data_IF_542040559889
#
_entry.id   IF_542040559889
#
_cell.length_a   1.000
_cell.length_b   1.000
_cell.length_c   1.000
_cell.angle_alpha   90.00
_cell.angle_beta   90.00
_cell.angle_gamma   90.00
#
_symmetry.space_group_name_H-M   'P 1'
#
loop_
_entity.id
_entity.type
_entity.pdbx_description
1 polymer ?
#
# COMPACT_ATOMS: atom_id res chain seq x y z
N UNK A 1 -8.47 63.21 6.75
CA UNK A 1 -8.02 62.36 6.46
C UNK A 1 -7.55 61.66 7.46
N UNK A 2 -8.76 60.22 7.92
CA UNK A 2 -7.59 59.76 9.16
C UNK A 2 -8.08 57.93 8.17
N UNK A 3 -7.10 57.60 8.50
CA UNK A 3 -5.98 56.11 8.32
C UNK A 3 -7.08 55.13 8.05
N UNK A 4 -6.95 54.45 6.82
CA UNK A 4 -7.03 53.45 5.92
C UNK A 4 -6.95 52.33 6.64
N UNK A 5 -8.23 51.84 7.37
CA UNK A 5 -8.37 50.49 8.31
C UNK A 5 -7.69 49.49 6.59
N UNK A 6 -6.26 49.38 6.28
CA UNK A 6 -5.69 47.92 6.15
C UNK A 6 -6.73 47.12 7.06
N UNK A 7 -7.30 46.50 5.96
CA UNK A 7 -7.53 45.05 5.85
C UNK A 7 -6.52 44.25 5.77
N UNK A 8 -5.07 44.15 7.28
CA UNK A 8 -4.47 43.22 7.18
C UNK A 8 -5.32 41.81 7.47
N UNK A 9 -5.88 41.57 6.04
CA UNK A 9 -6.15 40.01 5.93
C UNK A 9 -5.30 39.15 5.85
N UNK A 10 -4.41 38.97 7.12
CA UNK A 10 -3.91 37.60 7.54
C UNK A 10 -4.28 37.00 5.94
N UNK A 11 -4.05 36.59 5.22
CA UNK A 11 -2.95 35.56 4.64
C UNK A 11 -2.67 34.37 5.12
N UNK A 12 -3.27 33.84 5.72
CA UNK A 12 -3.46 32.33 5.56
C UNK A 12 -2.75 31.92 4.58
N UNK A 13 -1.61 31.64 4.78
CA UNK A 13 -1.06 30.82 4.17
C UNK A 13 -0.90 29.49 5.10
N UNK A 14 -2.20 29.24 4.41
CA UNK A 14 -3.13 27.67 4.77
C UNK A 14 -2.07 26.88 3.48
N UNK A 15 -1.40 26.84 3.24
CA UNK A 15 -0.84 25.90 2.16
C UNK A 15 -1.25 24.26 3.26
N UNK A 16 -1.39 22.95 2.52
CA UNK A 16 -1.69 22.10 3.11
C UNK A 16 -0.56 20.99 3.56
N UNK A 17 0.38 21.23 4.34
CA UNK A 17 1.76 20.19 4.42
C UNK A 17 1.62 18.80 3.65
N UNK A 18 2.09 18.87 3.00
CA UNK A 18 2.04 17.54 1.88
C UNK A 18 1.77 16.33 3.21
N UNK A 19 0.77 15.52 3.21
CA UNK A 19 0.09 14.45 3.52
C UNK A 19 0.99 13.09 3.32
N UNK A 20 2.12 12.89 4.38
CA UNK A 20 2.87 11.42 4.67
C UNK A 20 1.29 9.92 4.30
N UNK A 21 1.89 9.75 2.78
CA UNK A 21 0.78 8.70 2.36
C UNK A 21 1.25 7.42 3.04
N UNK A 22 0.51 6.89 3.79
CA UNK A 22 0.52 5.53 4.76
C UNK A 22 1.26 4.45 3.95
N UNK A 23 2.17 3.55 4.46
CA UNK A 23 2.25 2.78 3.35
C UNK A 23 1.34 1.39 2.92
N UNK A 24 0.52 0.80 3.61
CA UNK A 24 -0.77 0.03 3.50
C UNK A 24 -1.38 0.58 2.31
N UNK A 25 -1.87 2.19 2.10
CA UNK A 25 -2.50 2.58 1.27
C UNK A 25 -1.60 2.67 -0.09
N UNK A 26 -0.44 3.10 -0.37
CA UNK A 26 0.32 2.86 -1.13
C UNK A 26 1.21 1.19 -1.60
N UNK A 27 0.70 0.36 -1.10
CA UNK A 27 0.41 -0.98 -1.15
C UNK A 27 -0.47 -1.81 -1.93
N UNK A 28 -2.18 -1.20 -1.62
CA UNK A 28 -3.16 -1.22 -2.19
C UNK A 28 -3.76 -0.36 -2.90
N UNK A 29 -2.71 1.08 -3.05
CA UNK A 29 -3.06 1.69 -4.74
C UNK A 29 -2.18 1.08 -6.02
N UNK A 30 -0.92 -0.05 -6.03
CA UNK A 30 -0.19 -0.22 -7.08
C UNK A 30 -1.07 -1.42 -7.18
N UNK A 31 -1.86 -1.60 -8.85
CA UNK A 31 -2.42 -2.35 -9.30
C UNK A 31 -1.19 -3.77 -9.61
N UNK A 32 -0.56 -3.46 -9.73
CA UNK A 32 0.27 -4.37 -10.10
C UNK A 32 1.40 -5.06 -8.43
N UNK A 33 1.36 -4.35 -7.82
CA UNK A 33 1.45 -5.00 -6.28
C UNK A 33 0.69 -6.05 -5.98
N UNK A 34 -0.81 -5.62 -6.31
CA UNK A 34 -2.03 -6.36 -5.67
C UNK A 34 -2.05 -7.39 -6.94
N UNK A 35 -1.87 -7.64 -8.48
CA UNK A 35 -1.54 -8.42 -9.37
C UNK A 35 -0.51 -9.76 -8.25
N UNK A 36 0.64 -8.68 -8.67
CA UNK A 36 1.75 -10.37 -7.76
C UNK A 36 1.18 -10.90 -6.38
N UNK A 37 1.12 -9.48 -5.49
CA UNK A 37 0.46 -10.50 -4.62
C UNK A 37 -0.50 -11.49 -4.43
N UNK A 38 -1.78 -11.35 -5.14
CA UNK A 38 -3.29 -12.07 -5.69
C UNK A 38 -2.52 -13.48 -6.74
N UNK A 39 -1.55 -13.47 -7.26
CA UNK A 39 -0.74 -14.93 -7.80
C UNK A 39 0.07 -15.61 -7.01
N UNK A 40 0.92 -14.41 -6.28
CA UNK A 40 2.15 -14.98 -4.99
C UNK A 40 1.50 -15.28 -3.88
N UNK A 41 0.66 -15.20 -3.52
CA UNK A 41 -0.12 -16.48 -2.49
C UNK A 41 -1.04 -17.55 -2.80
N UNK A 42 -1.56 -17.74 -3.75
CA UNK A 42 -1.95 -18.85 -4.31
C UNK A 42 -0.73 -20.00 -4.62
N UNK A 43 -0.04 -19.21 -5.71
CA UNK A 43 1.43 -20.28 -6.16
C UNK A 43 2.15 -20.89 -4.69
N UNK A 44 2.63 -19.67 -3.72
CA UNK A 44 3.56 -20.22 -2.80
C UNK A 44 2.58 -21.41 -1.99
N UNK A 45 1.12 -21.11 -1.94
CA UNK A 45 0.50 -22.39 -1.08
C UNK A 45 0.58 -23.54 -1.72
N UNK A 46 0.25 -23.33 -2.94
CA UNK A 46 0.68 -24.80 -4.11
C UNK A 46 1.65 -25.21 -4.14
N UNK A 47 2.83 -24.59 -4.08
CA UNK A 47 4.04 -24.78 -3.95
C UNK A 47 4.40 -25.92 -2.72
N UNK A 48 3.96 -25.05 -1.63
CA UNK A 48 4.34 -25.70 -0.08
C UNK A 48 3.31 -27.22 -0.05
N UNK A 49 2.18 -27.29 -0.41
CA UNK A 49 1.27 -28.03 -0.39
C UNK A 49 1.84 -29.20 -1.76
N UNK A 50 1.89 -29.21 -2.62
CA UNK A 50 2.50 -30.31 -3.40
C UNK A 50 4.33 -30.82 -2.89
N UNK A 51 5.22 -29.35 -2.16
CA UNK A 51 6.21 -30.56 -1.13
C UNK A 51 5.31 -31.15 -0.12
N UNK A 52 4.55 -31.22 0.26
CA UNK A 52 4.15 -32.08 1.71
C UNK A 52 3.57 -33.09 1.15
N UNK A 53 2.89 -32.55 -0.15
CA UNK A 53 2.43 -34.24 -0.82
C UNK A 53 3.47 -34.84 -1.07
N UNK A 54 4.51 -34.42 -2.02
CA UNK A 54 5.61 -35.22 -2.49
C UNK A 54 6.22 -36.47 -1.68
N UNK A 55 6.36 -35.44 -0.18
CA UNK A 55 7.42 -36.06 0.97
C UNK A 55 6.29 -36.98 1.75
N UNK A 56 5.05 -37.24 1.34
CA UNK A 56 3.87 -38.47 2.20
C UNK A 56 4.06 -39.30 0.44
N UNK A 57 4.21 -39.74 -0.42
CA UNK A 57 4.33 -40.38 -1.23
C UNK A 57 5.39 -41.58 -0.74
N UNK A 58 4.66 -42.67 -0.24
CA UNK A 58 5.54 -43.87 -0.05
C UNK A 58 6.41 -44.32 -0.75
N UNK A 59 7.95 -44.27 -0.71
CA UNK A 59 8.26 -45.21 -1.49
C UNK A 59 7.95 -46.25 -1.78
N UNK A 60 7.44 -47.48 -3.21
CA UNK A 60 7.08 -48.57 -3.24
C UNK A 60 8.78 -49.40 -3.12
N UNK A 61 8.57 -50.28 -2.53
CA UNK A 61 9.53 -51.22 -2.28
C UNK A 61 9.78 -52.05 -3.77
#
# INVERSE_FOLDING_TARGET
MNENNNMDASASDDSPAPEDIPLMQRVLDNPFLLLVLGIAVPAVFYIIWGIIEITQIPIAD
#
